data_IF_958039849995
#
_entry.id   IF_958039849995
#
_cell.length_a   1.000
_cell.length_b   1.000
_cell.length_c   1.000
_cell.angle_alpha   90.00
_cell.angle_beta   90.00
_cell.angle_gamma   90.00
#
_symmetry.space_group_name_H-M   'P 1'
#
loop_
_entity.id
_entity.type
_entity.pdbx_description
1 polymer ?
#
# COMPACT_ATOMS: atom_id res chain seq x y z
N UNK A 1 25.13 5.17 -12.64
CA UNK A 1 23.66 5.70 -13.62
C UNK A 1 23.24 5.40 -12.33
N UNK A 2 22.21 6.74 -12.54
CA UNK A 2 20.92 6.95 -11.26
C UNK A 2 19.60 6.35 -12.12
N UNK A 3 19.08 5.56 -11.02
CA UNK A 3 18.22 5.23 -11.50
C UNK A 3 16.48 4.67 -10.65
N UNK A 4 15.39 5.32 -11.63
CA UNK A 4 14.20 5.73 -10.97
C UNK A 4 13.43 4.32 -11.15
N UNK A 5 12.35 3.80 -10.25
CA UNK A 5 11.53 2.63 -10.51
C UNK A 5 9.97 3.70 -10.40
N UNK A 6 9.66 3.86 -12.21
CA UNK A 6 8.32 4.37 -11.35
C UNK A 6 7.14 3.30 -11.72
N UNK A 7 7.47 1.94 -11.12
CA UNK A 7 5.66 1.19 -11.14
C UNK A 7 6.37 0.63 -9.69
N UNK A 8 5.85 1.29 -9.08
CA UNK A 8 6.07 0.16 -7.72
C UNK A 8 4.77 0.75 -6.53
N UNK A 9 4.18 -0.73 -5.91
CA UNK A 9 3.36 -0.63 -5.38
C UNK A 9 3.57 -0.74 -3.90
N UNK A 10 2.92 0.07 -2.98
CA UNK A 10 3.08 0.05 -1.46
C UNK A 10 1.27 -0.15 -0.73
N UNK A 11 1.29 -0.60 0.43
CA UNK A 11 -0.13 -0.90 1.10
C UNK A 11 0.20 -0.65 2.76
N UNK A 12 -0.37 0.10 3.40
CA UNK A 12 -0.10 -0.18 4.80
C UNK A 12 -0.72 -1.39 5.61
N UNK A 13 0.06 -1.46 6.54
CA UNK A 13 0.14 -2.66 7.21
C UNK A 13 -1.37 -2.79 8.28
N UNK A 14 -1.62 -1.24 8.96
CA UNK A 14 -2.77 -1.53 9.52
C UNK A 14 -4.42 -1.28 8.51
N UNK A 15 -4.30 -1.86 7.66
CA UNK A 15 -4.98 -1.56 6.50
C UNK A 15 -6.47 -1.95 6.97
N UNK A 16 -6.48 -2.30 8.25
CA UNK A 16 -7.68 -3.40 8.82
C UNK A 16 -8.49 -1.93 9.44
N UNK A 17 -7.41 -1.31 10.03
CA UNK A 17 -7.93 -0.12 10.72
C UNK A 17 -8.85 0.99 10.03
N UNK A 18 -9.00 0.85 9.03
CA UNK A 18 -10.15 1.56 8.05
C UNK A 18 -11.10 0.87 7.31
N UNK A 19 -10.80 -0.65 7.01
CA UNK A 19 -12.06 -1.42 6.25
C UNK A 19 -13.10 -1.89 7.00
N UNK A 20 -12.18 -2.04 8.27
CA UNK A 20 -13.38 -2.89 9.09
C UNK A 20 -14.24 -1.84 9.62
N UNK A 21 -14.25 -1.14 9.56
CA UNK A 21 -15.49 0.10 9.62
C UNK A 21 -16.58 0.48 8.46
N UNK A 22 -16.07 0.04 7.43
CA UNK A 22 -16.76 0.01 6.14
C UNK A 22 -17.87 -1.42 5.91
N UNK A 23 -19.25 -0.83 5.21
CA UNK A 23 -20.27 -1.62 5.11
C UNK A 23 -20.00 -2.65 4.21
N UNK A 24 -19.10 -2.94 3.27
CA UNK A 24 -19.59 -3.84 1.93
C UNK A 24 -18.40 -4.30 1.96
N UNK A 25 -18.73 -5.76 2.32
CA UNK A 25 -17.30 -7.06 2.79
C UNK A 25 -16.37 -7.06 1.63
N UNK A 26 -16.62 -6.30 0.29
CA UNK A 26 -15.62 -6.30 -0.44
C UNK A 26 -14.32 -6.16 -0.53
N UNK A 27 -14.19 -5.19 0.58
CA UNK A 27 -12.77 -4.37 0.81
C UNK A 27 -12.10 -5.26 1.10
N UNK A 28 -10.70 -5.00 0.70
CA UNK A 28 -9.69 -5.78 0.97
C UNK A 28 -9.64 -5.60 2.21
N UNK A 29 -8.59 -6.94 3.11
CA UNK A 29 -7.94 -7.12 4.57
C UNK A 29 -7.02 -7.81 4.21
N UNK A 30 -6.40 -7.58 5.45
CA UNK A 30 -5.07 -8.10 5.55
C UNK A 30 -4.92 -8.70 6.79
N UNK A 31 -4.33 -10.66 6.49
CA UNK A 31 -4.04 -11.36 8.09
C UNK A 31 -3.13 -11.81 8.09
N UNK A 32 -1.90 -11.09 9.11
CA UNK A 32 -0.79 -11.24 9.35
C UNK A 32 -0.71 -12.78 9.92
N UNK A 33 0.21 -13.55 8.64
CA UNK A 33 1.04 -14.66 9.22
C UNK A 33 1.93 -15.40 10.30
N UNK A 34 2.86 -14.19 10.24
CA UNK A 34 3.85 -13.64 11.03
C UNK A 34 4.09 -12.56 10.84
N UNK A 35 5.46 -11.58 11.66
CA UNK A 35 5.92 -10.61 11.70
C UNK A 35 6.21 -10.20 10.57
N UNK A 36 6.74 -11.13 9.40
CA UNK A 36 7.00 -10.52 7.76
C UNK A 36 6.52 -10.57 7.06
N UNK A 37 5.13 -11.72 7.42
CA UNK A 37 4.28 -11.93 6.01
C UNK A 37 2.42 -11.61 6.15
N UNK A 38 1.90 -11.89 5.22
CA UNK A 38 0.41 -11.82 5.79
C UNK A 38 -0.53 -12.33 4.74
N UNK A 39 -1.49 -12.46 4.81
CA UNK A 39 -2.23 -12.97 3.24
C UNK A 39 -3.43 -11.25 3.17
N UNK A 40 -3.54 -11.50 1.84
CA UNK A 40 -4.52 -10.37 1.53
C UNK A 40 -5.45 -10.96 1.29
N UNK A 41 -6.79 -10.71 2.16
CA UNK A 41 -8.21 -11.46 1.52
C UNK A 41 -8.92 -10.64 0.52
N UNK A 42 -9.38 -10.86 -0.08
CA UNK A 42 -10.92 -10.18 -0.38
C UNK A 42 -12.19 -11.40 -1.16
N UNK A 43 -13.09 -11.03 -0.45
CA UNK A 43 -14.54 -11.63 -0.40
C UNK A 43 -14.69 -12.67 0.65
N UNK A 44 -13.62 -12.34 1.49
CA UNK A 44 -13.47 -13.81 2.48
C UNK A 44 -12.51 -14.81 1.75
N UNK A 45 -12.05 -14.81 0.82
CA UNK A 45 -10.77 -15.55 0.13
C UNK A 45 -9.68 -15.11 0.44
N UNK A 46 -8.75 -16.02 0.41
CA UNK A 46 -7.55 -15.70 0.46
C UNK A 46 -7.16 -15.29 -1.56
N UNK A 47 -6.50 -13.82 -1.48
CA UNK A 47 -5.99 -13.07 -3.00
C UNK A 47 -4.54 -13.45 -2.98
N UNK A 48 -3.83 -12.97 -1.94
CA UNK A 48 -2.32 -12.72 -2.86
C UNK A 48 -1.70 -13.02 -0.84
N UNK A 49 -0.75 -13.82 -0.97
CA UNK A 49 0.57 -13.83 -0.03
C UNK A 49 1.74 -13.06 -0.07
N UNK A 50 1.71 -11.79 1.02
CA UNK A 50 2.79 -10.71 0.53
C UNK A 50 3.88 -10.91 1.72
N UNK A 51 4.65 -10.31 1.62
CA UNK A 51 6.12 -10.22 2.15
C UNK A 51 6.05 -8.65 2.80
N UNK A 52 6.58 -8.53 3.84
CA UNK A 52 6.85 -7.41 4.53
C UNK A 52 7.48 -5.76 3.82
N UNK A 53 8.18 -6.68 2.97
CA UNK A 53 8.34 -5.21 1.98
C UNK A 53 7.45 -4.63 0.77
N UNK A 54 6.09 -5.40 0.88
CA UNK A 54 4.78 -4.37 0.39
C UNK A 54 4.57 -3.29 1.61
N UNK A 55 4.82 -3.17 2.74
CA UNK A 55 4.66 -2.35 3.83
C UNK A 55 5.92 -1.58 4.42
N UNK A 56 6.81 -2.43 5.12
CA UNK A 56 7.87 -2.13 5.11
C UNK A 56 8.74 -1.38 4.33
N UNK A 57 8.95 0.41 4.80
CA UNK A 57 9.22 0.80 3.70
C UNK A 57 11.27 0.74 4.30
N UNK A 58 11.50 0.24 5.19
CA UNK A 58 13.06 0.35 5.60
C UNK A 58 13.37 -1.26 4.72
N UNK A 59 12.49 -1.97 4.85
CA UNK A 59 12.87 -3.57 3.97
C UNK A 59 12.89 -3.18 2.23
N UNK A 60 12.00 -2.48 2.20
CA UNK A 60 12.26 -1.47 0.25
C UNK A 60 13.66 -0.95 0.09
N UNK A 61 14.28 -0.07 1.10
CA UNK A 61 15.82 0.55 1.27
C UNK A 61 16.19 -0.08 0.64
N UNK A 62 16.38 -1.93 1.76
CA UNK A 62 17.24 -2.47 1.44
C UNK A 62 17.73 -3.30 -0.38
N UNK A 63 16.00 -3.53 -0.58
CA UNK A 63 15.60 -4.29 -1.44
C UNK A 63 16.26 -3.43 -2.52
N UNK A 64 15.82 -1.72 -2.57
CA UNK A 64 16.75 -0.95 -3.30
C UNK A 64 18.34 -0.63 -3.41
N UNK A 65 18.42 -0.72 -2.84
CA UNK A 65 20.23 -0.65 -2.59
C UNK A 65 20.69 -2.10 -3.25
N UNK A 66 20.43 -3.50 -2.86
CA UNK A 66 20.97 -4.78 -3.39
C UNK A 66 20.57 -4.48 -4.76
N UNK A 67 19.68 -4.16 -5.52
CA UNK A 67 19.16 -3.86 -6.85
C UNK A 67 19.44 -2.70 -7.43
N UNK A 68 20.10 -1.59 -6.90
CA UNK A 68 21.09 -0.55 -7.35
C UNK A 68 19.71 0.72 -8.05
N UNK A 69 18.52 0.81 -7.44
CA UNK A 69 17.55 1.70 -7.71
C UNK A 69 17.61 2.77 -6.73
N UNK A 70 17.71 4.11 -6.82
CA UNK A 70 17.80 5.21 -6.37
C UNK A 70 16.40 5.89 -5.54
N UNK A 71 15.59 5.53 -6.04
CA UNK A 71 13.84 6.30 -5.91
C UNK A 71 12.93 5.22 -6.34
N UNK A 72 12.22 5.09 -5.83
CA UNK A 72 11.03 4.67 -6.14
C UNK A 72 10.11 5.36 -6.03
N UNK A 73 8.94 5.39 -7.32
CA UNK A 73 7.52 6.17 -7.20
C UNK A 73 6.60 5.01 -6.93
N UNK A 74 6.22 5.25 -5.69
CA UNK A 74 5.23 4.84 -4.83
C UNK A 74 3.82 4.89 -5.10
N UNK A 75 3.08 3.94 -5.36
CA UNK A 75 1.57 3.95 -5.47
C UNK A 75 0.95 2.86 -4.96
N UNK A 76 -0.47 3.19 -4.71
CA UNK A 76 -1.33 2.04 -4.35
C UNK A 76 -1.49 0.75 -4.63
N UNK A 77 -1.95 -0.59 -4.30
CA UNK A 77 -2.04 -1.69 -5.27
C UNK A 77 -3.41 -1.32 -6.00
N UNK A 78 -3.61 -1.88 -7.05
CA UNK A 78 -5.13 -1.27 -7.74
C UNK A 78 -6.39 -2.20 -7.47
N UNK A 79 -6.22 -3.05 -6.20
CA UNK A 79 -7.23 -3.90 -5.68
C UNK A 79 -7.81 -2.74 -4.78
N UNK A 80 -6.76 -1.63 -4.46
CA UNK A 80 -7.33 -0.99 -3.29
C UNK A 80 -8.31 0.16 -4.02
N UNK A 81 -8.36 0.39 -5.02
CA UNK A 81 -8.98 1.21 -5.88
C UNK A 81 -10.30 1.82 -5.48
N UNK A 82 -10.85 0.76 -5.32
CA UNK A 82 -12.24 0.47 -4.73
C UNK A 82 -13.53 1.84 -5.06
N UNK A 83 -13.91 1.85 -6.88
CA UNK A 83 -14.25 2.50 -7.17
C UNK A 83 -16.05 2.26 -7.53
N UNK A 84 -16.56 1.13 -6.64
CA UNK A 84 -17.38 0.44 -6.62
C UNK A 84 -17.77 0.66 -5.38
N UNK A 85 -17.24 1.22 -4.66
CA UNK A 85 -18.34 1.28 -3.17
C UNK A 85 -18.88 2.73 -2.98
N UNK A 86 -18.94 2.73 -1.81
CA UNK A 86 -19.71 4.31 -1.59
C UNK A 86 -19.27 5.50 -1.72
N UNK A 87 -19.42 6.44 -1.73
CA UNK A 87 -18.56 7.47 -2.01
C UNK A 87 -17.69 8.28 -0.92
N UNK A 88 -18.07 7.99 0.18
CA UNK A 88 -17.93 8.42 1.37
C UNK A 88 -16.56 7.41 2.02
N UNK A 89 -16.96 5.98 1.90
CA UNK A 89 -16.06 5.37 2.20
C UNK A 89 -14.62 5.20 1.36
N UNK A 90 -14.96 5.30 -0.34
CA UNK A 90 -13.81 5.43 -0.93
C UNK A 90 -13.19 6.62 -0.91
N UNK A 91 -13.89 7.52 -0.63
CA UNK A 91 -12.70 9.13 -0.29
C UNK A 91 -12.19 8.42 1.28
N UNK A 92 -12.68 8.11 2.25
CA UNK A 92 -12.52 8.09 3.21
C UNK A 92 -10.77 6.96 3.35
N UNK A 93 -11.24 5.83 2.42
CA UNK A 93 -9.97 5.04 2.36
C UNK A 93 -8.76 5.50 1.28
N UNK A 94 -9.17 6.43 0.03
CA UNK A 94 -8.18 6.81 -0.29
C UNK A 94 -7.32 7.90 0.36
N UNK A 95 -8.00 9.02 1.09
CA UNK A 95 -7.00 9.41 1.85
C UNK A 95 -6.15 8.91 3.22
N UNK A 96 -6.31 7.76 3.66
CA UNK A 96 -5.75 7.00 4.49
C UNK A 96 -4.63 5.83 3.57
N UNK A 97 -4.90 5.92 2.54
CA UNK A 97 -4.00 5.42 1.50
C UNK A 97 -2.78 6.21 1.36
N UNK A 98 -3.23 7.54 1.01
CA UNK A 98 -2.39 9.20 0.28
C UNK A 98 -1.78 9.23 1.48
N UNK A 99 -2.29 9.42 2.79
CA UNK A 99 -1.48 9.56 3.73
C UNK A 99 -0.49 8.80 4.36
N UNK A 100 -0.41 7.72 4.15
CA UNK A 100 0.60 6.08 4.55
C UNK A 100 1.19 7.02 3.76
N UNK A 101 1.14 6.58 2.08
CA UNK A 101 2.54 7.23 1.34
C UNK A 101 2.79 8.33 1.34
N UNK A 102 2.66 9.75 1.90
CA UNK A 102 3.24 10.76 2.29
C UNK A 102 3.90 10.89 3.44
N UNK A 103 3.46 9.92 4.66
CA UNK A 103 4.24 9.75 5.85
C UNK A 103 5.31 9.43 5.05
N UNK A 104 5.65 8.24 4.44
CA UNK A 104 6.36 7.56 4.05
C UNK A 104 7.59 7.91 3.17
N UNK A 105 7.10 9.34 2.51
CA UNK A 105 8.04 10.11 1.44
C UNK A 105 8.56 11.40 2.35
N UNK A 106 7.83 11.45 3.06
CA UNK A 106 8.29 12.51 4.68
C UNK A 106 9.39 12.13 5.39
N UNK A 107 9.27 11.03 5.71
CA UNK A 107 10.71 10.10 6.10
C UNK A 107 12.09 9.86 5.58
N UNK A 108 11.80 9.70 4.26
CA UNK A 108 12.90 8.92 3.20
C UNK A 108 12.87 10.09 1.60
N UNK A 109 12.65 11.34 2.06
CA UNK A 109 12.32 12.33 0.62
C UNK A 109 13.13 11.97 -0.85
N UNK A 110 14.55 11.21 -0.11
CA UNK A 110 15.69 10.69 -1.11
C UNK A 110 15.41 9.25 -1.68
N UNK A 111 14.41 8.29 -0.98
CA UNK A 111 14.37 7.01 -1.80
C UNK A 111 12.82 7.37 -2.39
N UNK A 112 11.87 8.24 -1.90
CA UNK A 112 10.47 7.85 -2.27
C UNK A 112 10.09 9.25 -2.74
N UNK A 113 9.14 8.88 -3.92
CA UNK A 113 8.29 9.82 -4.35
C UNK A 113 6.80 9.20 -4.38
N UNK A 114 5.81 9.72 -4.18
CA UNK A 114 4.53 9.56 -3.76
C UNK A 114 3.37 9.67 -5.32
N UNK A 115 2.83 8.90 -5.94
CA UNK A 115 1.30 8.93 -6.32
C UNK A 115 0.34 8.73 -5.77
N UNK A 116 -0.66 9.76 -4.95
CA UNK A 116 -1.91 9.81 -4.73
C UNK A 116 -3.29 8.89 -5.46
N UNK A 117 -3.85 8.21 -4.74
CA UNK A 117 -4.90 7.67 -5.54
C UNK A 117 -6.34 8.75 -5.16
N UNK A 118 -6.97 8.79 -6.03
CA UNK A 118 -8.27 9.20 -5.86
C UNK A 118 -9.83 8.49 -6.35
N UNK A 119 -11.02 8.69 -5.02
CA UNK A 119 -12.29 8.18 -5.55
C UNK A 119 -12.92 8.52 -6.75
N UNK A 120 -12.57 8.31 -7.86
CA UNK A 120 -13.65 8.24 -9.40
C UNK A 120 -14.89 7.72 -9.39
#
# INVERSE_FOLDING_TARGET
MFKIDIHTHILPENLNEVTERFSDSRFLKIDPVDDISAILKKDGTAFRHVNCNCWNYKVRIEDCDSTRVNIQVLSTLPVLFSYWSKDDECLSLCQFLNDHIVQICKIEPQRFIGIGTIPL
#
